data_IF_250866605337
#
_entry.id   IF_250866605337
#
_cell.length_a   1.000
_cell.length_b   1.000
_cell.length_c   1.000
_cell.angle_alpha   90.00
_cell.angle_beta   90.00
_cell.angle_gamma   90.00
#
_symmetry.space_group_name_H-M   'P 1'
#
loop_
_entity.id
_entity.type
_entity.pdbx_description
1 polymer ?
#
# COMPACT_ATOMS: atom_id res chain seq x y z
N UNK A 1 11.22 27.10 11.65
CA UNK A 1 11.82 25.84 12.48
C UNK A 1 10.93 24.85 11.90
N UNK A 2 11.76 24.55 10.50
CA UNK A 2 11.67 22.98 9.93
C UNK A 2 11.40 21.54 10.85
N UNK A 3 10.29 21.30 11.70
CA UNK A 3 10.82 20.10 12.61
C UNK A 3 10.81 18.97 11.78
N UNK A 4 11.76 17.99 12.53
CA UNK A 4 12.25 16.72 12.10
C UNK A 4 10.70 15.87 11.78
N UNK A 5 9.91 15.88 10.78
CA UNK A 5 8.97 15.17 10.14
C UNK A 5 9.26 13.77 9.57
N UNK A 6 10.00 13.93 9.51
CA UNK A 6 11.36 12.54 9.06
C UNK A 6 11.37 11.36 9.63
N UNK A 7 11.93 11.94 11.21
CA UNK A 7 12.31 11.13 12.26
C UNK A 7 10.77 10.43 13.20
N UNK A 8 9.86 11.34 12.93
CA UNK A 8 8.62 11.00 13.69
C UNK A 8 8.40 9.45 13.65
N UNK A 9 8.08 8.81 14.94
CA UNK A 9 7.77 8.00 15.03
C UNK A 9 6.65 6.93 13.98
N UNK A 10 6.27 6.35 13.09
CA UNK A 10 5.19 5.51 12.64
C UNK A 10 3.74 5.85 12.93
N UNK A 11 4.13 4.90 14.43
CA UNK A 11 2.90 5.49 15.33
C UNK A 11 1.97 6.57 15.39
N UNK A 12 2.71 7.78 15.45
CA UNK A 12 2.26 9.11 15.59
C UNK A 12 1.53 9.68 13.72
N UNK A 13 1.84 8.88 12.63
CA UNK A 13 1.45 8.73 11.38
C UNK A 13 0.03 8.47 11.61
N UNK A 14 -0.96 9.30 10.59
CA UNK A 14 -2.29 9.07 11.16
C UNK A 14 -2.38 7.89 10.07
N UNK A 15 -3.37 7.04 10.68
CA UNK A 15 -3.99 5.82 10.26
C UNK A 15 -3.01 4.51 10.49
N UNK A 16 -1.83 4.53 11.15
CA UNK A 16 -0.93 3.60 11.97
C UNK A 16 -1.03 3.79 13.02
N UNK A 17 -2.31 3.07 13.18
CA UNK A 17 -2.51 2.78 15.29
C UNK A 17 -1.57 1.76 15.42
N UNK A 18 -1.18 1.14 16.77
CA UNK A 18 -0.49 0.32 17.30
C UNK A 18 0.13 -0.44 17.18
N UNK A 19 -1.01 -1.39 16.58
CA UNK A 19 -1.03 -2.62 15.80
C UNK A 19 -0.18 -2.73 14.62
N UNK A 20 -0.81 -1.92 13.59
CA UNK A 20 0.13 -1.64 12.23
C UNK A 20 1.75 -0.96 12.31
N UNK A 21 1.96 -0.08 13.37
CA UNK A 21 3.09 0.04 13.60
C UNK A 21 4.36 -0.64 14.13
N UNK A 22 3.74 -1.83 15.31
CA UNK A 22 4.25 -3.10 15.40
C UNK A 22 4.55 -4.35 14.05
N UNK A 23 3.73 -3.81 13.25
CA UNK A 23 3.64 -4.90 11.87
C UNK A 23 4.86 -3.86 10.95
N UNK A 24 4.77 -2.99 11.07
CA UNK A 24 5.69 -2.13 10.22
C UNK A 24 7.36 -2.21 11.13
N UNK A 25 7.10 -2.14 12.21
CA UNK A 25 8.55 -2.46 12.97
C UNK A 25 9.37 -3.50 12.78
N UNK A 26 8.41 -4.86 12.20
CA UNK A 26 8.84 -6.12 12.39
C UNK A 26 9.33 -6.12 10.53
N UNK A 27 8.42 -5.03 9.63
CA UNK A 27 9.10 -5.03 8.36
C UNK A 27 10.26 -4.34 8.31
N UNK A 28 10.85 -3.47 9.43
CA UNK A 28 11.98 -2.93 9.51
C UNK A 28 12.08 -1.44 9.50
N UNK A 29 10.64 -1.05 9.31
CA UNK A 29 9.92 0.81 8.96
C UNK A 29 9.93 1.17 10.48
N UNK A 30 10.16 2.30 11.09
CA UNK A 30 10.49 2.78 12.25
C UNK A 30 9.98 3.97 12.20
N UNK A 31 10.17 5.11 11.25
CA UNK A 31 10.21 6.25 10.93
C UNK A 31 9.86 6.98 9.83
N UNK A 32 8.79 7.79 9.44
CA UNK A 32 9.06 8.24 8.56
C UNK A 32 9.22 8.56 7.04
N UNK A 33 10.57 8.52 7.50
CA UNK A 33 11.74 8.51 6.45
C UNK A 33 11.83 7.54 5.76
N UNK A 34 11.68 6.01 6.23
CA UNK A 34 11.99 4.82 6.31
C UNK A 34 10.71 4.64 4.80
N UNK A 35 9.27 5.08 4.83
CA UNK A 35 8.35 4.80 4.47
C UNK A 35 8.45 5.40 2.91
N UNK A 36 9.23 6.40 2.95
CA UNK A 36 9.61 7.26 1.56
C UNK A 36 10.83 5.93 0.92
N UNK A 37 11.38 5.58 1.48
CA UNK A 37 12.05 4.62 0.84
C UNK A 37 11.67 3.10 0.63
N UNK A 38 10.45 2.63 0.77
CA UNK A 38 9.64 1.83 0.69
C UNK A 38 8.92 1.60 -0.20
N UNK A 39 9.85 1.54 -1.49
CA UNK A 39 9.14 1.23 -2.54
C UNK A 39 8.14 -0.36 -2.71
N UNK A 40 6.80 0.10 -3.85
CA UNK A 40 5.95 -0.83 -3.67
C UNK A 40 6.75 -2.56 -4.07
N UNK A 41 6.43 -3.54 -3.52
CA UNK A 41 6.77 -5.04 -4.13
C UNK A 41 6.32 -4.82 -5.84
N UNK A 42 5.21 -4.41 -6.11
CA UNK A 42 4.89 -4.54 -7.61
C UNK A 42 3.85 -2.90 -8.01
N UNK A 43 3.91 -2.76 -9.15
CA UNK A 43 2.87 -1.91 -9.69
C UNK A 43 1.83 -2.76 -10.30
N UNK A 44 0.64 -2.70 -9.92
CA UNK A 44 -0.64 -3.07 -10.96
C UNK A 44 -1.41 -2.19 -11.46
N UNK A 45 -0.83 -2.15 -12.75
CA UNK A 45 -1.61 -1.78 -13.59
C UNK A 45 -3.16 -2.37 -14.07
N UNK A 46 -3.95 -1.32 -13.55
CA UNK A 46 -5.99 -1.42 -13.17
C UNK A 46 -6.40 -0.28 -14.56
N UNK A 47 -5.79 0.13 -15.44
CA UNK A 47 -6.31 1.16 -16.49
C UNK A 47 -6.96 0.52 -17.20
N UNK A 48 -6.89 -0.91 -17.32
CA UNK A 48 -7.82 -1.48 -18.98
C UNK A 48 -8.65 -2.50 -18.02
N UNK A 49 -10.01 -2.59 -17.94
CA UNK A 49 -10.75 -3.01 -18.13
C UNK A 49 -10.89 -4.08 -18.67
N UNK A 50 -11.01 -5.20 -18.51
CA UNK A 50 -11.09 -6.51 -19.92
C UNK A 50 -13.05 -7.00 -19.04
N UNK A 51 -13.29 -7.38 -20.25
CA UNK A 51 -14.84 -8.57 -20.57
C UNK A 51 -14.67 -9.81 -19.47
N UNK A 52 -15.76 -10.32 -18.57
CA UNK A 52 -15.21 -11.33 -17.87
C UNK A 52 -15.31 -12.40 -18.97
N UNK A 53 -15.95 -12.24 -19.96
CA UNK A 53 -15.92 -13.76 -20.83
C UNK A 53 -14.44 -14.07 -22.01
N UNK A 54 -13.96 -12.79 -21.26
CA UNK A 54 -12.31 -13.07 -22.24
C UNK A 54 -11.30 -13.59 -21.48
N UNK A 55 -11.29 -13.80 -19.79
CA UNK A 55 -10.92 -14.25 -18.50
C UNK A 55 -9.82 -15.51 -19.11
N UNK A 56 -8.79 -15.94 -18.94
CA UNK A 56 -8.20 -16.93 -18.90
C UNK A 56 -7.92 -17.37 -17.02
N UNK A 57 -7.90 -18.83 -16.99
CA UNK A 57 -6.76 -19.62 -15.79
C UNK A 57 -5.86 -18.93 -15.64
N UNK A 58 -5.05 -18.15 -14.43
CA UNK A 58 -3.74 -17.60 -13.99
C UNK A 58 -3.59 -16.26 -14.40
N UNK A 59 -4.43 -15.63 -14.84
CA UNK A 59 -4.70 -14.39 -15.68
C UNK A 59 -5.22 -12.96 -14.12
N UNK A 60 -4.30 -12.35 -14.33
CA UNK A 60 -4.75 -11.19 -13.15
C UNK A 60 -5.62 -10.37 -14.25
N UNK A 61 -6.57 -9.66 -14.14
CA UNK A 61 -7.67 -8.77 -14.91
C UNK A 61 -8.09 -7.80 -14.11
N UNK A 62 -8.52 -6.75 -14.66
CA UNK A 62 -9.63 -5.73 -13.66
C UNK A 62 -10.45 -6.01 -14.53
N UNK A 63 -11.94 -6.20 -13.65
CA UNK A 63 -13.14 -6.34 -14.52
C UNK A 63 -14.53 -4.69 -13.75
N UNK A 64 -15.41 -5.28 -14.22
CA UNK A 64 -16.76 -4.39 -13.89
C UNK A 64 -17.57 -5.15 -13.55
N UNK A 65 -18.98 -4.62 -12.97
CA UNK A 65 -20.17 -5.33 -12.70
C UNK A 65 -20.84 -4.60 -11.56
N UNK A 66 -22.03 -5.11 -11.66
CA UNK A 66 -23.27 -4.47 -10.33
C UNK A 66 -22.90 -5.12 -9.42
N UNK A 67 -23.48 -4.87 -8.34
CA UNK A 67 -24.04 -5.51 -7.13
C UNK A 67 -25.38 -4.94 -6.86
N UNK A 68 -26.30 -5.98 -6.41
CA UNK A 68 -27.52 -6.34 -6.56
C UNK A 68 -27.82 -6.57 -4.82
#
# INVERSE_FOLDING_TARGET
MSSDTLETPLQFLKGVGPRKAADLKRAGLVTVEDLLYRLPFRYEDRSHMQPIVSLRPGMRAAVLGDIK
#
